data_IF_524630416435
#
_entry.id   IF_524630416435
#
_cell.length_a   1.000
_cell.length_b   1.000
_cell.length_c   1.000
_cell.angle_alpha   90.00
_cell.angle_beta   90.00
_cell.angle_gamma   90.00
#
_symmetry.space_group_name_H-M   'P 1'
#
loop_
_entity.id
_entity.type
_entity.pdbx_description
1 polymer ?
#
# COMPACT_ATOMS: atom_id res chain seq x y z
N UNK A 1 -22.87 21.48 14.82
CA UNK A 1 -21.82 20.37 15.39
C UNK A 1 -20.14 20.22 14.52
N UNK A 2 -18.97 20.55 15.44
CA UNK A 2 -18.13 20.17 14.61
C UNK A 2 -17.70 19.03 14.59
N UNK A 3 -17.47 19.04 12.78
CA UNK A 3 -17.20 17.56 12.02
C UNK A 3 -15.97 17.12 12.77
N UNK A 4 -15.47 16.20 13.16
CA UNK A 4 -14.35 15.57 13.65
C UNK A 4 -13.87 15.05 12.45
N UNK A 5 -12.29 15.10 12.65
CA UNK A 5 -11.41 14.87 11.41
C UNK A 5 -11.45 13.17 11.35
N UNK A 6 -11.25 12.81 10.07
CA UNK A 6 -11.42 11.33 9.82
C UNK A 6 -10.06 10.77 9.11
N UNK A 7 -8.76 9.82 9.65
CA UNK A 7 -8.01 9.18 9.13
C UNK A 7 -8.36 7.60 8.81
N UNK A 8 -8.09 7.36 7.54
CA UNK A 8 -8.22 5.81 7.36
C UNK A 8 -6.98 5.75 7.05
N UNK A 9 -6.24 4.95 7.52
CA UNK A 9 -4.97 3.80 7.91
C UNK A 9 -4.75 2.68 7.11
N UNK A 10 -3.80 2.46 6.19
CA UNK A 10 -4.18 0.75 5.84
C UNK A 10 -3.05 0.55 5.26
N UNK A 11 -2.42 -0.47 5.47
CA UNK A 11 -1.32 -1.01 5.14
C UNK A 11 -1.25 -2.53 4.51
N UNK A 12 -0.81 -2.41 3.24
CA UNK A 12 -0.95 -3.64 2.24
C UNK A 12 -0.50 -4.70 2.63
N UNK A 13 -1.08 -5.79 2.83
CA UNK A 13 -0.53 -7.81 2.59
C UNK A 13 -0.32 -7.46 4.22
N UNK A 14 -0.25 -6.45 5.10
CA UNK A 14 0.12 -6.87 6.68
C UNK A 14 -0.89 -7.56 7.36
N UNK A 15 0.12 -8.74 7.81
CA UNK A 15 -0.52 -10.05 8.32
C UNK A 15 -0.69 -9.66 9.76
N UNK A 16 -2.00 -9.76 10.26
CA UNK A 16 -2.81 -9.85 11.48
C UNK A 16 -1.96 -10.61 12.20
N UNK A 17 -1.28 -11.68 12.64
CA UNK A 17 -0.39 -12.38 13.33
C UNK A 17 1.02 -11.89 13.40
N UNK A 18 1.21 -10.88 12.98
CA UNK A 18 2.57 -10.29 13.47
C UNK A 18 2.80 -8.89 14.38
N UNK A 19 0.97 -8.45 14.58
CA UNK A 19 0.44 -7.17 15.28
C UNK A 19 1.13 -7.96 16.70
N UNK A 20 1.97 -6.84 17.85
CA UNK A 20 1.91 -7.25 19.02
C UNK A 20 0.29 -7.73 19.79
N UNK A 21 -0.45 -6.81 19.83
CA UNK A 21 -2.01 -6.76 20.42
C UNK A 21 -2.56 -8.19 19.83
N UNK A 22 -2.08 -8.83 18.81
CA UNK A 22 -2.72 -10.05 17.93
C UNK A 22 -1.78 -11.44 18.66
N UNK A 23 -1.09 -11.15 19.27
CA UNK A 23 -0.21 -11.77 19.89
C UNK A 23 0.95 -12.30 19.27
N UNK A 24 1.08 -11.66 18.22
CA UNK A 24 2.73 -11.45 17.31
C UNK A 24 3.81 -10.82 18.31
N UNK A 25 4.84 -11.72 17.90
CA UNK A 25 6.08 -11.70 19.00
C UNK A 25 7.83 -11.39 18.22
N UNK A 26 7.13 -11.51 16.83
CA UNK A 26 8.52 -11.26 15.76
C UNK A 26 9.30 -9.93 15.56
N UNK A 27 8.06 -9.24 15.11
CA UNK A 27 8.36 -7.84 15.32
C UNK A 27 7.38 -6.43 16.51
N UNK A 28 7.88 -5.34 16.42
CA UNK A 28 6.92 -4.77 17.97
C UNK A 28 6.56 -3.63 16.94
N UNK A 29 5.33 -3.28 17.38
CA UNK A 29 4.20 -2.81 16.72
C UNK A 29 3.48 -1.70 17.85
N UNK A 30 4.56 -1.01 18.52
CA UNK A 30 4.20 -0.19 19.81
C UNK A 30 3.02 0.41 19.36
N UNK A 31 2.63 1.42 18.22
CA UNK A 31 2.02 2.77 17.69
C UNK A 31 0.51 1.87 17.55
N UNK A 32 0.44 1.05 16.80
CA UNK A 32 -0.77 0.11 16.38
C UNK A 32 -1.03 -0.67 17.74
N UNK A 33 -0.35 -1.40 18.70
CA UNK A 33 -1.00 -1.83 20.05
C UNK A 33 -1.62 -0.87 20.64
N UNK A 34 -1.12 0.48 20.98
CA UNK A 34 -1.44 1.32 21.78
C UNK A 34 -3.12 1.43 21.04
N UNK A 35 -3.29 2.26 19.60
CA UNK A 35 -4.41 2.38 18.87
C UNK A 35 -5.36 1.03 19.06
N UNK A 36 -4.90 0.26 19.15
CA UNK A 36 -5.60 -1.20 19.83
C UNK A 36 -6.31 -1.45 21.14
N UNK A 37 -5.32 -0.27 21.34
CA UNK A 37 -5.68 -0.69 23.36
C UNK A 37 -6.49 0.53 23.77
N UNK A 38 -7.16 1.85 23.14
CA UNK A 38 -7.78 2.77 23.37
C UNK A 38 -8.85 2.95 22.16
N UNK A 39 -8.89 2.12 21.07
CA UNK A 39 -9.87 2.03 20.17
C UNK A 39 -10.55 0.47 20.39
N UNK A 40 -11.86 0.47 19.52
CA UNK A 40 -12.19 -0.87 19.23
C UNK A 40 -11.36 -1.81 17.99
N UNK A 41 -11.03 -2.61 18.49
CA UNK A 41 -10.57 -3.83 17.71
C UNK A 41 -11.71 -4.85 17.09
N UNK A 42 -11.70 -5.21 15.90
CA UNK A 42 -12.73 -5.53 15.02
C UNK A 42 -11.96 -6.93 14.26
N UNK A 43 -11.79 -8.25 15.37
CA UNK A 43 -10.85 -9.44 15.40
C UNK A 43 -11.54 -9.77 13.81
N UNK A 44 -12.65 -9.89 13.47
CA UNK A 44 -13.17 -10.73 12.48
C UNK A 44 -13.71 -9.62 11.52
N UNK A 45 -12.54 -8.74 10.41
CA UNK A 45 -12.85 -8.29 9.25
C UNK A 45 -12.51 -8.95 7.94
N UNK A 46 -13.23 -9.07 6.95
CA UNK A 46 -12.91 -9.87 6.15
C UNK A 46 -13.08 -9.21 4.70
N UNK A 47 -11.96 -9.02 3.96
CA UNK A 47 -11.63 -8.28 2.52
C UNK A 47 -12.88 -9.26 1.07
N UNK A 48 -13.27 -7.85 0.51
CA UNK A 48 -13.60 -8.77 -0.19
C UNK A 48 -13.71 -9.12 -1.63
N UNK A 49 -11.87 -9.20 -1.30
CA UNK A 49 -11.19 -9.36 -2.33
C UNK A 49 -9.43 -9.68 -1.92
N UNK A 50 -8.70 -10.44 -2.13
CA UNK A 50 -7.39 -10.42 -1.70
C UNK A 50 -6.65 -9.96 -2.44
N UNK A 51 -6.55 -9.19 -3.36
CA UNK A 51 -6.26 -8.36 -4.48
C UNK A 51 -6.05 -7.29 -4.16
N UNK A 52 -5.43 -6.67 -4.39
CA UNK A 52 -5.37 -5.03 -4.17
C UNK A 52 -6.21 -4.02 -4.65
N UNK A 53 -6.69 -3.94 -5.98
CA UNK A 53 -6.69 -3.17 -6.59
C UNK A 53 -8.17 -3.52 -6.39
N UNK A 54 -8.94 -4.59 -6.79
CA UNK A 54 -10.17 -5.44 -6.19
C UNK A 54 -10.86 -5.00 -4.84
N UNK A 55 -9.84 -4.95 -3.51
CA UNK A 55 -10.14 -4.62 -2.09
C UNK A 55 -10.30 -3.38 -1.63
N UNK A 56 -9.43 -2.33 -2.77
CA UNK A 56 -9.18 -0.64 -2.68
C UNK A 56 -10.52 -0.11 -2.87
N UNK A 57 -10.75 -0.45 -4.22
CA UNK A 57 -12.30 -0.10 -4.59
C UNK A 57 -13.48 -0.75 -3.84
N UNK A 58 -13.60 -1.96 -3.33
CA UNK A 58 -14.48 -1.84 -2.30
C UNK A 58 -14.40 -1.43 -1.26
N UNK A 59 -13.11 -1.03 -0.51
CA UNK A 59 -13.44 -0.09 0.38
C UNK A 59 -13.72 1.29 0.04
N UNK A 60 -13.42 2.09 -1.17
CA UNK A 60 -13.37 3.52 -1.81
C UNK A 60 -15.13 3.27 -1.83
N UNK A 61 -15.46 2.40 -2.64
CA UNK A 61 -17.11 2.83 -2.88
C UNK A 61 -18.09 1.69 -2.20
N UNK A 62 -18.11 0.74 -1.41
CA UNK A 62 -18.63 0.16 -0.20
C UNK A 62 -19.07 -1.12 -1.52
N UNK A 63 -18.97 -1.48 -2.65
CA UNK A 63 -19.26 -2.14 -3.43
C UNK A 63 -18.48 -3.39 -4.24
N UNK A 64 -18.91 -4.69 -4.27
CA UNK A 64 -18.26 -6.12 -4.77
C UNK A 64 -17.46 -6.07 -5.84
N UNK A 65 -16.69 -6.53 -6.10
CA UNK A 65 -16.05 -6.30 -7.24
C UNK A 65 -16.27 -6.83 -8.83
N UNK A 66 -16.94 -7.20 -8.42
CA UNK A 66 -18.19 -7.46 -9.57
C UNK A 66 -19.62 -6.62 -9.81
N UNK A 67 -19.87 -5.72 -9.10
CA UNK A 67 -20.51 -4.90 -9.00
C UNK A 67 -19.72 -3.49 -9.60
N UNK A 68 -18.60 -3.10 -9.12
CA UNK A 68 -17.70 -2.05 -9.38
C UNK A 68 -17.19 -1.84 -11.14
N UNK A 69 -16.93 -3.47 -11.32
CA UNK A 69 -16.23 -3.64 -12.29
C UNK A 69 -14.63 -3.83 -12.60
N UNK A 70 -13.86 -3.64 -11.36
CA UNK A 70 -12.87 -3.27 -10.62
C UNK A 70 -12.21 -4.95 -9.78
N UNK A 71 -12.04 -5.66 -10.68
CA UNK A 71 -11.85 -7.42 -10.21
C UNK A 71 -10.60 -7.61 -10.30
N UNK A 72 -9.85 -7.09 -10.76
CA UNK A 72 -8.41 -7.47 -10.99
C UNK A 72 -7.66 -6.82 -11.08
N UNK A 73 -6.17 -6.98 -10.71
CA UNK A 73 -5.07 -5.37 -10.80
C UNK A 73 -4.79 -5.48 -12.60
N UNK A 74 -4.77 -6.24 -13.03
CA UNK A 74 -4.64 -6.16 -14.32
C UNK A 74 -5.54 -5.73 -15.72
N UNK A 75 -5.21 -5.69 -16.72
CA UNK A 75 -6.17 -5.10 -18.02
C UNK A 75 -6.78 -3.94 -17.57
N UNK A 76 -7.94 -3.97 -18.46
CA UNK A 76 -8.92 -2.80 -18.12
C UNK A 76 -9.76 -2.49 -16.85
N UNK A 77 -9.43 -2.71 -15.79
CA UNK A 77 -10.00 -3.46 -14.12
C UNK A 77 -10.12 -2.09 -13.61
N UNK A 78 -9.67 -0.83 -13.99
CA UNK A 78 -9.79 0.56 -13.34
C UNK A 78 -11.41 1.03 -12.73
N UNK A 79 -11.60 1.87 -11.96
CA UNK A 79 -12.78 2.04 -11.11
C UNK A 79 -13.16 3.17 -12.12
N UNK A 80 -14.37 3.14 -12.47
CA UNK A 80 -15.15 4.03 -13.25
C UNK A 80 -15.48 5.50 -12.35
N UNK A 81 -14.91 6.44 -12.59
CA UNK A 81 -14.83 7.82 -11.50
C UNK A 81 -16.29 8.32 -11.47
N UNK A 82 -17.60 7.70 -12.30
CA UNK A 82 -18.64 7.95 -12.41
C UNK A 82 -19.10 7.24 -10.92
N UNK A 83 -18.74 6.54 -10.52
CA UNK A 83 -19.27 5.88 -9.52
C UNK A 83 -19.09 6.38 -8.00
N UNK A 84 -20.65 6.44 -7.14
CA UNK A 84 -20.32 7.28 -5.90
C UNK A 84 -19.26 6.57 -5.00
N UNK A 85 -18.61 7.47 -4.26
CA UNK A 85 -17.58 6.58 -3.65
C UNK A 85 -16.96 7.67 -2.19
N UNK A 86 -16.38 6.87 -1.12
CA UNK A 86 -16.48 7.60 -0.13
C UNK A 86 -15.17 9.18 -0.28
N UNK A 87 -14.36 9.52 -1.16
CA UNK A 87 -14.00 10.88 -1.69
C UNK A 87 -14.89 11.83 -1.85
N UNK A 88 -16.22 11.30 -3.08
CA UNK A 88 -17.23 12.30 -3.64
C UNK A 88 -17.94 12.53 -2.01
N UNK A 89 -18.38 11.45 -1.78
CA UNK A 89 -19.63 11.45 -0.38
C UNK A 89 -18.92 12.55 0.52
N UNK A 90 -17.72 12.45 0.81
CA UNK A 90 -16.68 13.03 2.10
C UNK A 90 -16.59 14.61 1.68
N UNK A 91 -16.54 15.10 0.33
CA UNK A 91 -16.54 16.40 0.13
C UNK A 91 -17.76 16.91 -0.36
N UNK A 92 -18.82 16.00 -0.35
CA UNK A 92 -20.15 16.47 -0.74
C UNK A 92 -20.80 16.60 1.53
N UNK A 93 -20.22 16.12 1.71
CA UNK A 93 -20.27 16.19 3.22
C UNK A 93 -19.31 17.17 4.01
N UNK A 94 -18.82 18.24 3.27
CA UNK A 94 -17.82 19.24 3.17
C UNK A 94 -16.59 19.26 3.86
N UNK A 95 -16.14 17.81 4.01
CA UNK A 95 -14.92 17.61 4.09
C UNK A 95 -13.63 17.75 2.86
N UNK A 96 -12.43 18.45 3.61
CA UNK A 96 -11.73 18.18 2.74
C UNK A 96 -11.15 16.95 2.40
N UNK A 97 -10.82 16.72 1.53
CA UNK A 97 -10.32 14.89 1.07
C UNK A 97 -8.40 14.94 0.79
N UNK A 98 -7.65 14.01 1.23
CA UNK A 98 -6.63 13.87 1.11
C UNK A 98 -5.76 12.80 0.99
N UNK A 99 -4.96 12.51 0.42
CA UNK A 99 -4.41 10.63 0.31
C UNK A 99 -3.20 11.17 0.12
N UNK A 100 -2.19 9.86 0.79
CA UNK A 100 -0.73 10.11 0.87
C UNK A 100 -0.59 8.08 0.78
N UNK A 101 0.17 7.86 -0.30
CA UNK A 101 0.90 7.01 -0.64
C UNK A 101 0.03 5.84 -1.64
N UNK A 102 -0.15 5.34 -1.33
CA UNK A 102 -1.05 3.73 -2.69
C UNK A 102 -2.26 3.80 -2.50
N UNK A 103 -2.74 4.52 -3.72
CA UNK A 103 -4.29 4.54 -4.49
C UNK A 103 -4.57 3.09 -5.49
N UNK A 104 -3.88 3.10 -5.79
CA UNK A 104 -3.72 1.86 -6.82
C UNK A 104 -5.53 1.62 -6.98
N UNK A 105 -6.51 2.17 -7.64
CA UNK A 105 -7.53 2.06 -8.01
C UNK A 105 -7.93 2.09 -9.35
N UNK A 106 -6.58 1.73 -10.03
CA UNK A 106 -6.17 1.32 -11.78
C UNK A 106 -5.23 0.14 -11.53
N UNK A 107 -5.21 -0.30 -12.87
CA UNK A 107 -3.94 -1.12 -13.16
C UNK A 107 -3.04 -0.33 -13.44
N UNK A 108 -2.14 -0.68 -13.23
CA UNK A 108 -0.42 -0.19 -13.34
C UNK A 108 0.16 -0.56 -14.30
N UNK A 109 0.40 0.43 -15.47
CA UNK A 109 0.84 -0.65 -17.07
C UNK A 109 2.50 -1.47 -16.40
N UNK A 110 2.68 -2.81 -16.19
CA UNK A 110 3.49 -3.69 -16.45
C UNK A 110 4.40 -3.57 -17.46
N UNK A 111 6.06 -3.13 -17.48
CA UNK A 111 6.51 -3.37 -18.56
C UNK A 111 7.05 -4.80 -18.21
N UNK A 112 7.58 -5.70 -18.61
CA UNK A 112 7.98 -6.73 -18.90
C UNK A 112 9.95 -6.96 -18.95
N UNK A 113 9.94 -5.19 -19.29
CA UNK A 113 11.55 -5.35 -19.40
C UNK A 113 11.71 -3.99 -18.90
N UNK A 114 13.03 -3.97 -18.52
CA UNK A 114 13.30 -2.54 -17.61
C UNK A 114 13.70 -1.49 -18.11
N UNK A 115 12.99 -0.34 -18.05
CA UNK A 115 12.96 0.46 -18.90
C UNK A 115 13.84 1.31 -18.90
N UNK A 116 14.84 2.31 -20.23
CA UNK A 116 15.54 2.69 -20.20
C UNK A 116 15.77 4.29 -19.01
N UNK A 117 14.40 4.52 -19.04
CA UNK A 117 14.01 6.13 -18.16
C UNK A 117 12.53 5.14 -17.30
N UNK A 118 12.69 6.10 -16.57
CA UNK A 118 11.20 6.36 -15.29
C UNK A 118 9.88 7.07 -16.44
N UNK A 119 8.99 6.28 -16.12
CA UNK A 119 7.53 6.78 -17.02
C UNK A 119 7.00 7.78 -16.25
N UNK A 120 6.46 9.04 -16.83
CA UNK A 120 5.40 9.75 -16.19
C UNK A 120 4.42 8.96 -15.44
N UNK A 121 4.10 9.55 -14.23
CA UNK A 121 2.53 8.98 -13.52
C UNK A 121 1.46 10.14 -13.80
N UNK A 122 1.75 11.21 -14.55
CA UNK A 122 0.59 12.10 -14.17
C UNK A 122 -0.51 11.81 -14.86
N UNK A 123 -0.68 11.16 -15.78
CA UNK A 123 -2.63 10.36 -15.93
C UNK A 123 -2.65 9.62 -15.07
N UNK A 124 -2.66 8.98 -14.39
CA UNK A 124 -2.95 8.11 -13.19
C UNK A 124 -3.28 9.33 -11.97
N UNK A 125 -2.42 10.28 -11.82
CA UNK A 125 -2.81 11.11 -10.85
C UNK A 125 -3.84 11.81 -11.26
N UNK A 126 -3.79 12.40 -12.82
CA UNK A 126 -4.76 13.24 -13.06
C UNK A 126 -6.33 12.11 -12.46
N UNK A 127 -6.25 10.88 -13.38
CA UNK A 127 -7.68 9.91 -12.88
C UNK A 127 -7.79 9.67 -11.34
N UNK A 128 -6.73 9.81 -10.39
CA UNK A 128 -6.99 9.51 -8.76
C UNK A 128 -7.47 11.05 -8.41
N UNK A 129 -7.60 11.99 -8.48
CA UNK A 129 -7.75 13.34 -8.83
C UNK A 129 -9.52 13.01 -9.00
N UNK A 130 -9.85 12.83 -10.04
CA UNK A 130 -11.19 12.82 -10.66
C UNK A 130 -11.97 11.77 -9.97
N UNK A 131 -11.46 11.28 -9.03
CA UNK A 131 -12.43 10.47 -8.02
C UNK A 131 -12.88 11.26 -6.71
N UNK A 132 -12.45 12.14 -6.66
CA UNK A 132 -12.45 13.64 -5.34
C UNK A 132 -11.93 13.58 -4.39
N UNK A 133 -10.28 13.65 -5.10
CA UNK A 133 -9.18 13.15 -4.26
C UNK A 133 -8.85 15.58 -4.19
N UNK A 134 -8.92 16.06 -3.68
CA UNK A 134 -8.50 17.14 -3.67
C UNK A 134 -6.70 17.54 -3.35
N UNK A 135 -6.37 16.84 -2.36
CA UNK A 135 -4.85 16.51 -2.01
C UNK A 135 -4.04 14.91 -2.07
N UNK A 136 -3.22 15.19 -2.85
CA UNK A 136 -2.58 13.72 -3.51
C UNK A 136 -1.13 14.07 -3.49
N UNK A 137 -0.87 13.33 -2.98
CA UNK A 137 0.86 12.86 -2.79
C UNK A 137 1.20 11.15 -2.95
N UNK A 138 1.78 11.19 -3.59
CA UNK A 138 1.64 9.79 -4.50
C UNK A 138 3.01 8.74 -4.00
N UNK A 139 2.89 7.34 -4.04
CA UNK A 139 3.44 6.73 -3.64
C UNK A 139 2.52 5.20 -4.07
N UNK A 140 2.64 5.22 -5.12
CA UNK A 140 1.81 4.43 -5.77
C UNK A 140 1.74 2.62 -5.44
N UNK A 141 2.68 2.18 -5.50
CA UNK A 141 3.62 0.66 -4.78
C UNK A 141 5.18 1.01 -4.80
N UNK A 142 5.89 0.71 -4.10
CA UNK A 142 7.03 0.05 -3.80
C UNK A 142 7.85 -0.15 -5.06
N UNK A 143 7.19 -1.28 -5.68
CA UNK A 143 7.64 -1.80 -7.62
C UNK A 143 7.37 -0.54 -8.62
N UNK A 144 6.34 0.13 -8.45
CA UNK A 144 5.80 1.19 -9.19
C UNK A 144 6.71 2.35 -9.13
N UNK A 145 6.66 2.57 -7.98
CA UNK A 145 7.77 3.98 -8.02
C UNK A 145 8.88 3.69 -8.31
N UNK A 146 9.67 2.55 -8.19
CA UNK A 146 10.75 2.77 -8.69
C UNK A 146 10.87 2.57 -10.35
N UNK A 147 9.54 2.29 -10.88
CA UNK A 147 9.97 2.26 -12.39
C UNK A 147 8.82 3.35 -13.32
N UNK A 148 8.17 3.99 -12.29
CA UNK A 148 7.32 5.25 -12.94
C UNK A 148 7.69 6.60 -12.03
N UNK A 149 7.12 7.92 -12.56
CA UNK A 149 7.81 9.08 -12.36
C UNK A 149 6.26 9.63 -10.90
N UNK A 150 6.31 9.06 -10.09
CA UNK A 150 5.03 9.66 -8.71
C UNK A 150 6.04 10.35 -7.95
N UNK A 151 5.43 10.89 -7.00
CA UNK A 151 5.95 12.15 -6.18
C UNK A 151 7.13 11.22 -4.98
N UNK A 152 6.89 10.35 -4.73
CA UNK A 152 7.63 9.39 -4.13
C UNK A 152 9.16 9.49 -4.85
N UNK A 153 9.00 9.10 -6.26
CA UNK A 153 10.15 8.57 -6.78
C UNK A 153 11.17 10.17 -7.27
N UNK A 154 10.37 11.23 -7.62
CA UNK A 154 10.59 12.19 -7.86
C UNK A 154 11.75 12.41 -7.00
N UNK A 155 11.17 12.87 -5.45
CA UNK A 155 11.99 13.14 -4.34
C UNK A 155 12.77 12.57 -3.91
N UNK A 156 13.15 11.28 -4.13
CA UNK A 156 13.74 10.19 -4.12
C UNK A 156 15.22 10.22 -5.11
N UNK A 157 14.87 10.73 -6.79
CA UNK A 157 15.71 10.97 -7.13
C UNK A 157 16.53 12.18 -6.34
N UNK A 158 15.36 13.29 -6.55
CA UNK A 158 16.63 14.75 -6.16
C UNK A 158 17.21 14.40 -4.80
N UNK A 159 17.23 13.48 -3.87
CA UNK A 159 17.98 13.47 -2.82
C UNK A 159 19.09 11.92 -3.22
N UNK A 160 19.03 11.55 -4.40
CA UNK A 160 20.37 10.69 -5.33
C UNK A 160 19.95 10.00 -4.87
N UNK A 161 18.85 8.92 -4.44
CA UNK A 161 18.54 7.18 -3.81
C UNK A 161 17.67 6.79 -5.34
N UNK A 162 17.47 6.99 -5.94
CA UNK A 162 16.39 6.45 -6.60
C UNK A 162 17.04 5.83 -7.61
N UNK A 163 18.05 5.92 -8.24
CA UNK A 163 18.90 5.04 -8.73
C UNK A 163 19.87 3.86 -8.45
N UNK A 164 20.13 3.93 -6.88
CA UNK A 164 20.17 2.85 -5.88
C UNK A 164 18.84 1.73 -5.59
N UNK A 165 18.01 2.44 -5.20
CA UNK A 165 16.79 1.28 -5.09
C UNK A 165 16.46 0.47 -6.26
N UNK A 166 16.00 1.60 -7.36
CA UNK A 166 16.25 0.21 -8.73
C UNK A 166 17.02 -0.42 -9.11
N UNK A 167 18.34 -0.17 -8.60
CA UNK A 167 19.17 -1.44 -9.16
C UNK A 167 19.33 -2.08 -7.82
N UNK A 168 19.02 -2.12 -6.55
CA UNK A 168 18.49 -3.04 -5.40
C UNK A 168 17.12 -4.15 -5.74
N UNK A 169 15.96 -3.46 -6.49
CA UNK A 169 14.68 -3.89 -6.67
C UNK A 169 15.23 -4.92 -7.77
N UNK A 170 15.75 -4.40 -9.04
CA UNK A 170 16.05 -5.43 -9.89
C UNK A 170 16.93 -6.71 -9.79
N UNK A 171 17.99 -6.16 -8.77
CA UNK A 171 19.06 -7.25 -8.65
C UNK A 171 19.06 -8.39 -7.64
N UNK A 172 17.57 -8.31 -6.63
CA UNK A 172 17.11 -9.01 -5.86
C UNK A 172 16.79 -10.42 -6.13
N UNK A 173 17.10 -11.41 -5.78
CA UNK A 173 16.38 -12.78 -6.12
C UNK A 173 14.73 -12.48 -5.38
N UNK A 174 14.01 -12.99 -6.05
CA UNK A 174 12.32 -12.97 -6.09
C UNK A 174 12.04 -13.29 -4.73
N UNK A 175 11.14 -12.36 -4.08
CA UNK A 175 10.34 -13.02 -2.41
C UNK A 175 11.98 -12.82 -1.51
N UNK A 176 13.09 -12.41 -1.55
CA UNK A 176 14.00 -11.97 -0.85
C UNK A 176 14.15 -10.93 0.28
N UNK A 177 14.54 -11.24 1.37
CA UNK A 177 14.44 -9.38 1.93
C UNK A 177 15.83 -8.83 1.39
N UNK A 178 15.42 -7.46 1.73
CA UNK A 178 17.25 -6.81 1.65
C UNK A 178 17.23 -5.73 2.02
N UNK A 179 18.22 -4.58 2.63
CA UNK A 179 17.82 -3.59 2.95
C UNK A 179 17.63 -2.94 2.37
N UNK A 180 16.91 -1.56 2.50
CA UNK A 180 17.03 -0.54 1.63
C UNK A 180 18.23 0.50 1.32
N UNK A 181 18.34 0.87 0.26
CA UNK A 181 19.72 1.18 0.18
C UNK A 181 19.92 2.70 0.33
N UNK A 182 19.10 3.03 1.01
CA UNK A 182 19.29 5.10 1.95
C UNK A 182 18.84 4.85 3.42
N UNK A 183 19.04 6.20 3.82
CA UNK A 183 18.32 6.45 4.81
C UNK A 183 16.82 6.05 5.05
N UNK A 184 16.48 5.40 6.31
CA UNK A 184 15.63 4.62 6.44
C UNK A 184 13.94 6.06 6.97
N UNK A 185 14.65 7.31 6.47
CA UNK A 185 13.87 8.13 6.12
C UNK A 185 13.05 8.61 4.88
N UNK A 186 13.73 7.80 4.02
CA UNK A 186 13.59 7.95 2.63
C UNK A 186 13.21 6.90 1.99
N UNK A 187 13.09 5.71 2.97
CA UNK A 187 11.75 4.09 2.69
C UNK A 187 9.99 4.75 2.58
N UNK A 188 9.38 4.08 1.19
CA UNK A 188 8.55 4.53 0.82
C UNK A 188 7.26 4.77 2.52
N UNK A 189 7.16 3.92 3.31
CA UNK A 189 6.50 4.24 4.17
C UNK A 189 6.79 5.12 5.21
N UNK A 190 8.14 5.27 5.37
CA UNK A 190 8.47 6.51 5.81
C UNK A 190 8.38 8.05 5.45
N UNK A 191 8.70 8.34 3.95
CA UNK A 191 8.22 9.05 3.41
C UNK A 191 6.76 9.43 3.42
N UNK A 192 5.87 8.07 3.57
CA UNK A 192 4.01 8.57 3.12
C UNK A 192 3.88 9.49 4.62
N UNK A 193 4.41 8.41 5.80
CA UNK A 193 4.18 8.84 7.07
C UNK A 193 4.16 9.96 7.36
N UNK A 194 5.58 10.73 6.78
CA UNK A 194 5.90 12.14 6.92
C UNK A 194 5.03 12.61 6.10
N UNK A 195 5.17 12.74 5.16
CA UNK A 195 4.13 13.73 4.43
C UNK A 195 2.97 14.07 4.55
N UNK A 196 2.34 12.66 5.27
CA UNK A 196 0.80 12.78 5.52
C UNK A 196 0.96 13.86 6.90
N UNK A 197 2.09 13.59 8.23
CA UNK A 197 2.34 14.16 9.33
C UNK A 197 2.61 15.79 9.05
N UNK A 198 3.01 16.13 7.87
CA UNK A 198 3.68 17.01 7.71
C UNK A 198 2.40 18.08 7.33
N UNK A 199 1.34 17.49 6.14
CA UNK A 199 0.30 18.01 6.40
C UNK A 199 -0.75 18.20 7.21
N UNK A 200 -0.49 17.22 7.90
CA UNK A 200 -2.03 17.45 8.94
C UNK A 200 -1.43 18.84 9.98
N UNK A 201 -0.17 18.97 9.93
CA UNK A 201 0.30 19.95 11.38
C UNK A 201 0.47 20.99 10.47
N UNK A 202 0.29 21.44 9.30
CA UNK A 202 0.20 22.30 8.63
C UNK A 202 -1.11 23.06 7.88
N UNK A 203 -2.03 22.19 8.14
CA UNK A 203 -3.55 22.25 7.71
C UNK A 203 -3.98 23.28 8.34
N UNK A 204 -4.64 24.52 7.56
CA UNK A 204 -5.61 25.00 8.43
C UNK A 204 -6.60 25.05 8.88
N UNK A 205 -7.32 23.74 9.20
CA UNK A 205 -8.75 23.37 9.70
C UNK A 205 -9.93 24.11 9.21
N UNK A 206 -9.76 24.58 7.69
CA UNK A 206 -11.00 25.50 7.38
C UNK A 206 -11.92 24.53 6.90
N UNK A 207 -11.50 23.53 6.73
CA UNK A 207 -13.09 22.28 6.80
C UNK A 207 -12.66 20.91 7.66
N UNK A 208 -13.59 20.47 7.82
CA UNK A 208 -12.72 19.03 8.70
C UNK A 208 -12.23 18.11 7.40
N UNK A 209 -11.18 17.39 8.31
CA UNK A 209 -9.97 16.42 7.27
C UNK A 209 -10.69 15.01 7.09
N UNK A 210 -10.59 14.66 5.55
CA UNK A 210 -10.92 13.09 5.84
C UNK A 210 -9.44 12.93 4.88
N UNK A 211 -8.61 11.94 5.49
CA UNK A 211 -7.24 11.73 5.24
C UNK A 211 -7.20 9.85 5.05
N UNK A 212 -7.28 9.40 3.67
CA UNK A 212 -6.87 8.03 3.48
C UNK A 212 -4.97 8.00 3.71
N UNK A 213 -4.57 7.86 4.76
CA UNK A 213 -2.87 7.78 4.44
C UNK A 213 -2.34 5.99 4.14
N UNK A 214 -1.92 5.72 3.19
CA UNK A 214 -2.16 4.32 2.35
C UNK A 214 -0.53 3.82 2.24
N UNK A 215 -0.03 3.18 3.51
CA UNK A 215 1.60 2.59 3.62
C UNK A 215 1.24 1.06 2.06
N UNK A 216 2.52 1.65 1.38
CA UNK A 216 2.35 0.13 0.52
C UNK A 216 3.38 -0.99 0.74
N UNK A 217 3.94 -0.73 2.34
CA UNK A 217 4.35 -1.87 3.45
C UNK A 217 3.32 -2.90 3.99
N UNK A 218 3.83 -3.93 4.22
CA UNK A 218 4.96 -4.79 3.93
C UNK A 218 4.83 -5.56 2.48
N UNK A 219 3.94 -5.02 1.34
CA UNK A 219 3.71 -5.77 0.22
C UNK A 219 5.20 -5.84 -0.58
N UNK A 220 5.31 -6.39 -1.05
CA UNK A 220 6.52 -6.90 -1.90
C UNK A 220 7.10 -5.39 -2.54
N UNK A 221 8.00 -4.85 -2.52
CA UNK A 221 9.40 -5.79 -2.65
C UNK A 221 10.19 -5.49 -0.97
N UNK A 222 10.44 -6.56 -0.28
CA UNK A 222 10.73 -6.93 0.95
C UNK A 222 12.04 -6.04 1.54
N UNK A 223 11.94 -4.64 1.85
CA UNK A 223 12.99 -3.85 1.67
C UNK A 223 13.18 -3.05 2.71
N UNK A 224 12.94 -3.75 3.75
CA UNK A 224 12.95 -2.38 5.26
C UNK A 224 14.27 -1.54 5.59
N UNK A 225 14.59 -1.05 6.27
CA UNK A 225 15.64 -0.29 6.82
C UNK A 225 16.65 -0.94 7.52
N UNK A 226 17.77 -0.86 7.53
CA UNK A 226 18.80 -2.14 8.23
C UNK A 226 18.56 -2.10 9.65
N UNK A 227 17.54 -1.19 10.51
CA UNK A 227 17.99 -1.16 11.66
C UNK A 227 16.49 -1.54 12.57
N UNK A 228 15.45 -1.60 11.66
CA UNK A 228 14.37 -2.64 11.61
C UNK A 228 14.60 -4.32 10.99
N UNK A 229 15.10 -4.35 9.85
CA UNK A 229 15.60 -5.67 10.19
C UNK A 229 16.57 -6.21 11.48
N UNK A 230 17.17 -5.90 11.34
CA UNK A 230 18.14 -6.19 13.21
C UNK A 230 17.20 -5.92 14.36
N UNK A 231 15.90 -5.51 14.25
CA UNK A 231 14.75 -5.90 15.16
C UNK A 231 14.02 -6.77 15.33
N UNK A 232 14.22 -7.95 14.07
CA UNK A 232 13.05 -8.22 14.02
C UNK A 232 13.95 -9.57 14.79
N UNK A 233 13.05 -10.43 15.54
CA UNK A 233 13.23 -11.95 16.24
C UNK A 233 12.39 -12.62 15.74
N UNK A 234 14.11 -13.51 14.69
CA UNK A 234 13.39 -14.86 13.44
C UNK A 234 13.41 -15.87 14.42
N UNK A 235 13.42 -15.96 15.59
CA UNK A 235 13.50 -17.20 16.30
C UNK A 235 11.38 -17.60 17.15
N UNK A 236 11.30 -16.10 16.72
CA UNK A 236 9.18 -16.36 16.76
C UNK A 236 8.31 -15.81 15.78
N UNK A 237 8.96 -16.39 14.76
CA UNK A 237 8.48 -16.11 13.75
C UNK A 237 7.30 -17.00 13.49
N UNK A 238 6.20 -16.96 13.05
CA UNK A 238 5.32 -17.68 13.02
C UNK A 238 5.01 -18.82 11.99
N UNK A 239 5.29 -20.06 13.05
CA UNK A 239 5.30 -21.71 11.72
C UNK A 239 4.24 -21.48 10.90
N UNK A 240 5.28 -21.67 9.35
CA UNK A 240 4.35 -22.03 7.80
C UNK A 240 3.26 -22.93 8.63
N UNK A 241 1.86 -22.41 8.05
CA UNK A 241 0.62 -23.47 8.06
C UNK A 241 0.64 -24.00 6.97
N UNK A 242 1.88 -25.28 6.64
CA UNK A 242 1.80 -25.98 5.33
C UNK A 242 2.08 -27.41 5.60
N UNK A 243 1.17 -28.31 5.44
CA UNK A 243 1.10 -29.59 5.57
C UNK A 243 1.58 -30.07 4.47
N UNK A 244 2.71 -31.01 4.73
CA UNK A 244 3.21 -32.41 4.08
C UNK A 244 2.46 -33.06 3.17
N UNK A 245 2.25 -33.05 1.59
CA UNK A 245 1.65 -33.39 0.25
C UNK A 245 -0.20 -32.50 0.98
N UNK A 246 -0.28 -31.36 1.09
CA UNK A 246 -1.30 -30.43 0.49
C UNK A 246 -1.49 -30.31 -0.86
N UNK A 247 -1.05 -30.44 -1.72
CA UNK A 247 -0.64 -29.72 -3.05
C UNK A 247 -0.43 -31.34 -3.66
N UNK A 248 -0.80 -32.37 -3.07
CA UNK A 248 -0.52 -33.54 -4.16
C UNK A 248 -1.69 -33.59 -4.66
N UNK A 249 -2.04 -34.02 -6.05
CA UNK A 249 -3.53 -34.24 -6.86
C UNK A 249 -4.37 -33.14 -6.84
N UNK A 250 -3.61 -31.91 -6.78
CA UNK A 250 -4.23 -30.81 -6.97
C UNK A 250 -3.72 -30.22 -8.46
N UNK A 251 -4.70 -29.66 -9.28
CA UNK A 251 -4.61 -29.20 -10.54
C UNK A 251 -3.41 -27.65 -10.46
N UNK A 252 -3.52 -27.29 -9.11
CA UNK A 252 -2.80 -26.31 -8.73
C UNK A 252 -1.30 -26.18 -8.95
N UNK A 253 -0.77 -27.46 -8.52
CA UNK A 253 0.53 -27.34 -8.36
C UNK A 253 1.25 -27.18 -10.49
N UNK A 254 0.32 -27.30 -11.44
CA UNK A 254 1.04 -27.16 -12.44
C UNK A 254 1.09 -26.02 -13.11
N UNK A 255 -0.16 -25.06 -12.26
CA UNK A 255 0.08 -23.45 -12.15
C UNK A 255 1.06 -22.81 -12.08
N UNK A 256 1.07 -23.12 -10.58
CA UNK A 256 2.56 -22.56 -9.96
C UNK A 256 3.82 -23.11 -9.93
N UNK A 257 4.12 -24.38 -10.86
CA UNK A 257 5.33 -24.94 -11.43
C UNK A 257 5.59 -24.02 -12.75
N UNK A 258 4.57 -23.77 -13.35
CA UNK A 258 5.12 -23.17 -14.92
C UNK A 258 5.07 -21.65 -14.84
N UNK A 259 4.61 -21.29 -13.40
CA UNK A 259 5.41 -19.58 -13.30
C UNK A 259 6.27 -19.52 -12.45
N UNK A 260 7.55 -20.90 -12.17
CA UNK A 260 8.59 -20.88 -11.26
C UNK A 260 8.77 -20.54 -10.14
N UNK A 261 7.37 -20.93 -9.90
CA UNK A 261 7.05 -20.61 -7.84
C UNK A 261 7.61 -22.08 -7.26
N UNK A 262 8.83 -22.27 -7.29
CA UNK A 262 9.89 -24.00 -6.66
C UNK A 262 9.14 -23.98 -5.41
#
# INVERSE_FOLDING_TARGET
MDKAAILLITCDELNKGVLGYCGGQAVKTPQIDSLAKEGTNYGNCYTTSPWCLPARCSILTGLYPHHSGAYSNFRKCALDNGLPNLFTSMKEGGYHTSVFGKCHFAPVPYSSTRPDRTLPYDDFKAYYKSLGIEHLELEDDKQVSVWFYDDYSRELEEAGYLTAYREAVWNQEYQKVFPFPGPSQWHPDAWVGRKAAEYIRQYDCSKPLFTWISFSGPHYTFDAPEEYLKQADTEHLPQRKRKEGELEGTDRIDVYKRQGFH
#
